data_IF_642972725750
#
_entry.id   IF_642972725750
#
_cell.length_a   1.000
_cell.length_b   1.000
_cell.length_c   1.000
_cell.angle_alpha   90.00
_cell.angle_beta   90.00
_cell.angle_gamma   90.00
#
_symmetry.space_group_name_H-M   'P 1'
#
loop_
_entity.id
_entity.type
_entity.pdbx_description
1 polymer ?
#
# COMPACT_ATOMS: atom_id res chain seq x y z
N UNK A 1 -13.49 14.32 -9.45
CA UNK A 1 -12.76 12.43 -9.88
C UNK A 1 -14.57 12.08 -10.08
N UNK A 2 -14.61 11.51 -11.13
CA UNK A 2 -15.84 10.45 -11.88
C UNK A 2 -15.17 8.92 -11.38
N UNK A 3 -15.90 8.63 -10.45
CA UNK A 3 -15.91 7.56 -9.48
C UNK A 3 -16.15 5.79 -10.25
N UNK A 4 -16.81 6.26 -11.36
CA UNK A 4 -17.80 5.59 -11.80
C UNK A 4 -17.05 4.65 -12.98
N UNK A 5 -15.81 5.20 -13.15
CA UNK A 5 -14.79 4.21 -13.96
C UNK A 5 -14.20 3.19 -13.33
N UNK A 6 -14.09 3.10 -11.89
CA UNK A 6 -13.60 2.33 -11.53
C UNK A 6 -15.08 0.93 -10.70
N UNK A 7 -14.57 -0.20 -10.96
CA UNK A 7 -15.38 -0.97 -10.60
C UNK A 7 -14.77 -1.07 -8.71
N UNK A 8 -15.69 -0.43 -7.93
CA UNK A 8 -15.07 -0.30 -6.41
C UNK A 8 -15.70 -1.36 -5.46
N UNK A 9 -16.52 -2.32 -6.11
CA UNK A 9 -16.98 -3.52 -5.49
C UNK A 9 -18.22 -2.82 -4.17
N UNK A 10 -18.99 -1.87 -4.18
CA UNK A 10 -19.48 -1.18 -3.53
C UNK A 10 -18.98 -0.92 -1.82
N UNK A 11 -17.30 -0.72 -1.96
CA UNK A 11 -17.18 -0.69 -0.44
C UNK A 11 -17.27 0.21 -0.11
N UNK A 12 -17.17 0.51 1.53
CA UNK A 12 -17.98 1.58 2.02
C UNK A 12 -16.53 2.46 2.03
N UNK A 13 -15.66 2.74 2.22
CA UNK A 13 -13.86 3.14 1.86
C UNK A 13 -13.54 2.76 0.59
N UNK A 14 -13.65 3.73 -0.17
CA UNK A 14 -12.78 3.75 -1.67
C UNK A 14 -11.43 5.07 -1.81
N UNK A 15 -10.35 4.51 -1.79
CA UNK A 15 -9.37 5.61 -2.13
C UNK A 15 -9.20 5.23 -3.75
N UNK A 16 -8.62 6.55 -4.14
CA UNK A 16 -8.30 6.50 -5.75
C UNK A 16 -7.00 7.17 -5.86
N UNK A 17 -6.21 6.52 -6.22
CA UNK A 17 -4.89 7.30 -6.51
C UNK A 17 -4.30 7.27 -8.03
N UNK A 18 -4.29 8.14 -8.78
CA UNK A 18 -4.63 8.81 -10.40
C UNK A 18 -3.05 9.34 -10.57
N UNK A 19 -2.22 8.62 -11.12
CA UNK A 19 -0.70 9.67 -11.45
C UNK A 19 -1.11 10.65 -12.34
N UNK A 20 -0.31 11.23 -11.96
CA UNK A 20 -0.21 12.74 -12.39
C UNK A 20 1.13 13.11 -13.27
N UNK A 21 1.62 12.13 -13.99
CA UNK A 21 3.15 12.17 -14.25
C UNK A 21 4.07 11.97 -13.94
N UNK A 22 5.01 11.27 -14.31
CA UNK A 22 6.42 10.69 -13.59
C UNK A 22 5.91 9.93 -12.43
N UNK A 23 6.59 10.81 -10.79
CA UNK A 23 6.18 9.87 -9.60
C UNK A 23 5.14 10.47 -9.14
N UNK A 24 4.55 11.57 -9.47
CA UNK A 24 3.41 12.02 -8.73
C UNK A 24 2.10 11.40 -9.12
N UNK A 25 1.28 11.69 -8.12
CA UNK A 25 -0.73 11.21 -8.07
C UNK A 25 -1.11 12.22 -7.30
N UNK A 26 -2.17 12.35 -7.89
CA UNK A 26 -3.38 12.68 -6.52
C UNK A 26 -4.18 11.69 -6.14
N UNK A 27 -4.30 11.64 -4.67
CA UNK A 27 -4.91 10.74 -3.70
C UNK A 27 -6.57 11.33 -3.47
N UNK A 28 -7.50 10.40 -3.71
CA UNK A 28 -8.88 10.92 -3.41
C UNK A 28 -9.09 9.95 -2.49
N UNK A 29 -10.22 10.23 -1.71
CA UNK A 29 -10.61 9.05 -0.32
C UNK A 29 -12.26 9.57 -0.15
N UNK A 30 -12.52 8.25 -0.30
CA UNK A 30 -14.20 8.49 -0.83
C UNK A 30 -15.05 7.66 0.17
N UNK A 31 -16.05 7.82 0.81
CA UNK A 31 -17.15 7.04 1.48
C UNK A 31 -18.60 6.92 0.70
N UNK A 32 -19.01 5.73 0.98
CA UNK A 32 -20.32 5.32 -0.12
C UNK A 32 -21.22 5.68 1.57
N UNK A 33 -22.10 6.69 0.74
CA UNK A 33 -23.52 7.42 1.81
C UNK A 33 -24.40 7.27 0.77
N UNK A 34 -25.69 6.59 0.78
CA UNK A 34 -26.82 6.50 0.70
C UNK A 34 -26.38 5.74 -1.00
N UNK A 35 -25.42 5.19 -1.14
CA UNK A 35 -25.26 4.53 -2.82
C UNK A 35 -24.37 5.26 -3.43
N UNK A 36 -24.39 6.41 -2.91
CA UNK A 36 -22.97 7.12 -3.67
C UNK A 36 -21.91 7.75 -3.38
N UNK A 37 -20.83 7.95 -3.38
CA UNK A 37 -19.82 8.13 -2.86
C UNK A 37 -19.25 9.34 -2.76
N UNK A 38 -19.08 9.85 -1.80
CA UNK A 38 -19.12 11.07 -1.09
C UNK A 38 -17.53 11.70 -0.75
N UNK A 39 -16.93 12.57 -1.72
CA UNK A 39 -15.27 12.91 -1.42
C UNK A 39 -15.02 13.42 0.00
N UNK A 40 -14.37 13.06 0.75
CA UNK A 40 -13.96 13.11 2.00
C UNK A 40 -13.04 13.98 2.62
N UNK A 41 -12.10 13.33 1.57
CA UNK A 41 -10.73 14.39 1.12
C UNK A 41 -9.65 14.17 -0.20
N UNK A 42 -8.77 15.05 -0.77
CA UNK A 42 -8.05 14.67 -1.15
C UNK A 42 -6.53 15.39 -1.11
N UNK A 43 -5.40 14.97 -1.56
CA UNK A 43 -4.15 15.35 -1.33
C UNK A 43 -3.33 15.03 -2.01
N UNK A 44 -2.12 15.64 -2.80
CA UNK A 44 -1.04 15.13 -3.33
C UNK A 44 -0.33 14.31 -3.24
N UNK A 45 0.51 13.06 -3.49
CA UNK A 45 1.07 12.12 -2.78
C UNK A 45 2.10 11.74 -4.01
N UNK A 46 2.92 10.63 -4.01
CA UNK A 46 3.76 10.02 -4.75
C UNK A 46 3.72 8.50 -4.72
N UNK A 47 4.37 8.14 -6.33
CA UNK A 47 4.00 6.64 -6.57
C UNK A 47 6.00 5.84 -6.61
N UNK A 48 5.52 4.64 -7.12
CA UNK A 48 6.91 4.38 -7.79
C UNK A 48 7.71 4.79 -8.85
N UNK A 49 8.86 4.97 -8.34
CA UNK A 49 10.15 5.91 -9.62
C UNK A 49 9.89 5.22 -10.88
N UNK A 50 9.27 3.78 -11.04
CA UNK A 50 8.96 3.31 -12.37
C UNK A 50 7.62 4.11 -13.04
N UNK A 51 6.43 4.77 -12.31
CA UNK A 51 4.87 5.00 -12.54
C UNK A 51 4.41 4.12 -11.99
N UNK A 52 2.92 4.25 -12.70
CA UNK A 52 1.91 3.11 -13.22
C UNK A 52 2.02 2.44 -14.12
N UNK A 53 2.06 1.07 -13.68
CA UNK A 53 1.91 -0.10 -15.18
C UNK A 53 0.86 -1.41 -14.45
N UNK A 54 0.13 -1.70 -15.88
CA UNK A 54 -0.88 -2.87 -15.82
C UNK A 54 0.13 -4.06 -15.03
N UNK A 55 -0.67 -4.85 -14.00
CA UNK A 55 0.16 -6.28 -13.72
C UNK A 55 0.94 -6.98 -14.07
N UNK A 56 -0.04 -7.11 -15.89
CA UNK A 56 1.27 -8.20 -16.43
C UNK A 56 2.57 -7.99 -16.74
N UNK A 57 2.78 -6.63 -16.82
CA UNK A 57 4.39 -5.63 -17.13
C UNK A 57 5.09 -5.69 -15.88
N UNK A 58 4.16 -5.84 -14.70
CA UNK A 58 4.82 -6.05 -13.05
C UNK A 58 6.16 -6.77 -12.88
N UNK A 59 7.40 -7.16 -12.19
CA UNK A 59 8.16 -7.75 -11.60
C UNK A 59 8.49 -7.05 -10.38
N UNK A 60 9.29 -8.17 -9.54
CA UNK A 60 9.99 -7.74 -8.07
C UNK A 60 10.68 -6.61 -8.49
N UNK A 61 11.14 -6.21 -8.05
CA UNK A 61 12.11 -4.41 -7.50
C UNK A 61 12.00 -4.00 -8.95
N UNK A 62 10.88 -3.35 -9.96
CA UNK A 62 10.75 -3.07 -11.06
C UNK A 62 10.48 -1.33 -10.47
N UNK A 63 9.70 -1.34 -9.48
CA UNK A 63 9.79 0.05 -9.04
C UNK A 63 8.58 0.61 -9.53
N UNK A 64 7.15 -0.15 -10.05
CA UNK A 64 6.31 0.30 -10.28
C UNK A 64 5.24 0.43 -9.88
N UNK A 65 4.46 0.91 -9.64
CA UNK A 65 2.81 0.97 -8.97
C UNK A 65 2.31 0.37 -9.50
N UNK A 66 1.36 -0.76 -8.90
CA UNK A 66 0.86 -1.27 -10.20
C UNK A 66 -0.87 -1.02 -9.89
N UNK A 67 -1.54 -1.25 -10.77
CA UNK A 67 -2.41 -0.24 -11.78
C UNK A 67 -3.72 -1.43 -11.81
N UNK A 68 -4.55 -0.56 -11.18
CA UNK A 68 -5.67 -1.92 -10.87
C UNK A 68 -6.51 -1.74 -9.75
N UNK A 69 -7.40 -2.62 -9.26
CA UNK A 69 -8.21 -2.24 -8.16
C UNK A 69 -8.25 -3.36 -7.39
N UNK A 70 -7.90 -2.76 -6.05
CA UNK A 70 -6.93 -3.97 -4.73
C UNK A 70 -7.90 -3.63 -3.42
N UNK A 71 -8.27 -4.64 -3.12
CA UNK A 71 -8.83 -4.25 -1.39
C UNK A 71 -7.26 -4.01 -0.52
N UNK A 72 -7.54 -3.30 0.64
CA UNK A 72 -6.62 -2.95 1.70
C UNK A 72 -6.77 -4.15 2.61
N UNK A 73 -4.98 -4.74 2.85
CA UNK A 73 -5.04 -5.50 3.58
C UNK A 73 -4.75 -5.29 5.07
N UNK A 74 -3.52 -5.70 5.48
CA UNK A 74 -3.38 -5.45 7.35
C UNK A 74 -3.17 -4.35 7.33
N UNK A 75 -3.24 -3.34 8.21
CA UNK A 75 -2.77 -1.86 8.75
C UNK A 75 -1.65 -2.36 9.57
N UNK A 76 -0.01 -1.45 9.83
CA UNK A 76 0.65 -1.19 10.47
C UNK A 76 1.51 -0.30 10.68
N UNK A 77 2.44 -0.39 11.65
CA UNK A 77 3.33 0.82 11.50
C UNK A 77 3.93 0.60 13.00
N UNK A 78 5.37 1.90 13.46
CA UNK A 78 5.91 1.88 14.68
C UNK A 78 5.58 2.59 15.43
N UNK A 79 4.39 3.24 15.19
CA UNK A 79 3.31 4.07 16.12
C UNK A 79 1.97 3.74 15.84
N UNK A 80 1.60 3.85 17.03
CA UNK A 80 0.18 3.76 16.94
C UNK A 80 -0.59 4.85 16.97
N UNK A 81 -1.57 4.83 15.62
CA UNK A 81 -2.21 5.79 15.19
C UNK A 81 -3.36 6.66 16.44
N UNK A 82 -2.83 8.37 16.20
CA UNK A 82 -4.08 9.11 17.09
C UNK A 82 -5.48 8.96 16.92
N UNK A 83 -6.05 8.19 15.68
CA UNK A 83 -7.26 8.13 15.29
C UNK A 83 -8.10 6.82 15.57
N UNK A 84 -9.07 6.92 15.90
CA UNK A 84 -10.12 5.34 16.35
C UNK A 84 -9.91 4.56 14.93
N UNK A 85 -9.39 3.68 14.62
CA UNK A 85 -9.79 2.82 14.15
C UNK A 85 -10.86 1.64 14.10
N UNK A 86 -11.44 1.00 12.56
CA UNK A 86 -12.54 0.01 13.12
C UNK A 86 -11.74 -1.19 12.01
N UNK A 87 -10.48 -1.30 11.63
CA UNK A 87 -9.95 -2.57 11.64
C UNK A 87 -8.67 -3.05 12.22
N UNK A 88 -8.11 -4.15 12.74
CA UNK A 88 -6.90 -4.07 13.21
C UNK A 88 -5.90 -3.52 12.66
N UNK A 89 -4.92 -2.90 13.67
CA UNK A 89 -3.62 -2.27 13.48
C UNK A 89 -2.70 -3.20 14.05
N UNK A 90 -1.50 -3.47 13.30
CA UNK A 90 -0.02 -4.03 14.44
C UNK A 90 0.74 -2.99 14.14
N UNK A 91 1.24 -3.30 15.48
CA UNK A 91 2.38 -2.13 16.10
C UNK A 91 3.83 -3.17 15.83
N UNK A 92 4.41 -3.02 14.71
CA UNK A 92 5.52 -3.23 14.38
C UNK A 92 6.67 -3.48 15.66
N UNK A 93 7.62 -4.35 15.36
CA UNK A 93 8.85 -4.70 16.17
C UNK A 93 10.41 -5.01 15.65
N UNK A 94 11.20 -5.45 16.37
CA UNK A 94 12.65 -5.70 15.39
C UNK A 94 12.29 -7.51 15.05
N UNK A 95 10.69 -7.95 15.15
CA UNK A 95 10.72 -8.97 14.68
C UNK A 95 9.71 -9.39 13.46
N UNK A 96 9.37 -7.72 13.07
CA UNK A 96 8.25 -8.01 12.22
C UNK A 96 9.42 -7.79 10.89
N UNK A 97 9.14 -8.58 9.76
CA UNK A 97 9.78 -8.45 8.20
C UNK A 97 8.34 -8.88 7.24
N UNK A 98 8.47 -8.15 5.99
CA UNK A 98 8.30 -8.34 4.95
C UNK A 98 9.24 -9.13 3.81
N UNK A 99 8.20 -10.44 3.56
CA UNK A 99 9.13 -11.60 2.31
C UNK A 99 9.40 -11.07 1.10
N UNK A 100 10.37 -10.79 0.76
CA UNK A 100 10.27 -10.38 -0.69
C UNK A 100 11.43 -11.50 -1.62
N UNK A 101 11.39 -12.81 -0.74
CA UNK A 101 12.16 -13.96 -1.95
C UNK A 101 11.55 -14.57 -2.39
N UNK A 102 10.93 -14.45 -3.73
CA UNK A 102 10.38 -14.78 -4.56
C UNK A 102 10.60 -16.29 -4.50
N UNK A 103 11.57 -17.13 -4.05
CA UNK A 103 11.71 -18.47 -3.81
C UNK A 103 11.39 -19.32 -2.66
N UNK A 104 10.61 -18.46 -1.62
CA UNK A 104 9.88 -18.24 -0.13
C UNK A 104 8.72 -18.78 -0.34
N UNK A 105 7.91 -19.47 0.36
CA UNK A 105 6.38 -20.22 0.46
C UNK A 105 5.74 -19.08 0.84
N UNK A 106 6.80 -18.08 1.95
CA UNK A 106 5.72 -17.21 2.66
C UNK A 106 6.48 -15.62 1.84
N UNK A 107 6.72 -15.54 0.54
CA UNK A 107 6.86 -14.40 -0.20
C UNK A 107 5.54 -13.66 -1.06
N UNK A 108 5.82 -12.32 -0.50
CA UNK A 108 4.76 -11.42 -0.24
C UNK A 108 4.01 -11.43 1.43
N UNK A 109 3.80 -12.14 2.05
CA UNK A 109 3.90 -11.64 3.29
C UNK A 109 4.35 -11.42 4.35
N UNK A 110 3.86 -10.69 5.64
CA UNK A 110 4.00 -10.49 6.92
C UNK A 110 5.07 -11.56 7.83
N UNK A 111 5.77 -11.55 8.33
CA UNK A 111 6.58 -12.61 8.85
C UNK A 111 7.20 -12.37 10.13
N UNK A 112 7.52 -13.33 11.11
CA UNK A 112 8.45 -13.12 12.13
C UNK A 112 9.73 -13.63 11.98
N UNK A 113 10.53 -13.07 11.90
CA UNK A 113 12.18 -12.96 11.61
C UNK A 113 12.48 -14.27 13.11
N UNK A 114 11.79 -14.12 13.88
CA UNK A 114 12.25 -15.35 15.01
C UNK A 114 11.78 -16.58 14.48
N UNK A 115 10.59 -16.92 12.95
CA UNK A 115 10.49 -18.20 13.12
C UNK A 115 10.96 -18.23 11.55
N UNK A 116 11.67 -17.67 11.28
CA UNK A 116 12.66 -17.93 9.81
C UNK A 116 14.03 -18.88 10.27
N UNK A 117 14.40 -19.60 9.29
CA UNK A 117 16.11 -19.50 9.39
C UNK A 117 17.14 -18.79 8.94
N UNK A 118 18.27 -19.07 9.47
CA UNK A 118 19.32 -18.35 9.36
C UNK A 118 19.54 -18.65 7.92
N UNK A 119 19.39 -18.79 6.57
CA UNK A 119 20.17 -18.93 6.02
C UNK A 119 18.26 -18.02 4.95
N UNK A 120 17.57 -17.94 5.41
CA UNK A 120 16.39 -17.19 5.21
C UNK A 120 16.92 -15.84 5.28
N UNK A 121 17.34 -15.61 6.58
CA UNK A 121 18.07 -14.12 7.29
C UNK A 121 19.41 -13.70 6.19
N UNK A 122 19.86 -14.54 6.50
CA UNK A 122 21.09 -14.53 5.32
C UNK A 122 21.00 -14.02 3.77
N UNK A 123 20.00 -14.41 3.41
CA UNK A 123 19.75 -13.75 1.76
C UNK A 123 19.42 -12.43 1.53
N UNK A 124 18.68 -12.01 3.10
CA UNK A 124 18.45 -10.45 2.82
C UNK A 124 17.15 -9.85 1.52
N UNK A 125 16.77 -10.98 1.18
CA UNK A 125 15.57 -10.65 0.56
C UNK A 125 14.39 -10.07 1.10
N UNK A 126 13.97 -9.26 1.71
CA UNK A 126 12.94 -9.09 2.84
C UNK A 126 13.19 -7.37 3.12
N UNK A 127 12.07 -6.97 3.51
CA UNK A 127 11.95 -5.95 4.29
C UNK A 127 12.21 -5.98 6.00
N UNK A 128 13.03 -5.16 6.29
CA UNK A 128 13.07 -5.52 8.06
C UNK A 128 12.45 -4.08 8.40
N UNK A 129 11.06 -4.33 8.45
CA UNK A 129 10.30 -3.04 8.83
C UNK A 129 10.08 -2.28 9.60
N UNK A 130 10.88 -2.14 10.26
CA UNK A 130 11.56 -1.48 11.54
C UNK A 130 12.49 -0.88 11.28
N UNK A 131 13.14 -1.04 10.29
CA UNK A 131 14.24 -0.26 10.02
C UNK A 131 13.65 0.78 8.92
N UNK A 132 12.15 0.81 8.59
CA UNK A 132 11.93 1.83 7.47
C UNK A 132 10.98 2.91 8.27
N UNK A 133 11.99 3.46 9.48
CA UNK A 133 11.44 4.12 10.60
C UNK A 133 9.91 5.41 10.61
N UNK A 134 10.48 6.04 9.07
CA UNK A 134 10.07 6.75 8.65
C UNK A 134 8.46 6.77 7.85
N UNK A 135 8.68 5.70 7.02
CA UNK A 135 7.98 5.21 6.16
C UNK A 135 6.67 5.17 6.44
N UNK A 136 7.38 3.70 7.63
CA UNK A 136 6.24 2.62 8.02
C UNK A 136 6.13 3.14 9.79
N UNK A 137 5.77 4.72 9.95
CA UNK A 137 5.25 5.34 10.80
C UNK A 137 3.70 4.66 10.75
N UNK A 138 3.57 4.40 9.83
CA UNK A 138 1.94 4.54 9.37
C UNK A 138 1.63 3.77 8.07
N UNK A 139 1.13 2.53 7.97
CA UNK A 139 1.21 1.79 6.53
C UNK A 139 0.02 1.19 6.57
N UNK A 140 -0.66 0.83 5.23
CA UNK A 140 -1.85 -0.42 5.14
C UNK A 140 -1.44 -1.05 4.06
N UNK A 141 -1.24 -2.24 3.98
CA UNK A 141 -0.77 -3.45 2.48
C UNK A 141 -1.92 -3.11 1.69
N UNK A 142 -1.61 -2.73 0.10
CA UNK A 142 -2.49 -2.92 -1.12
C UNK A 142 -2.11 -4.47 -1.60
N UNK A 143 -3.41 -5.01 -1.36
CA UNK A 143 -3.46 -6.14 -1.70
C UNK A 143 -3.45 -6.66 -3.06
N UNK A 144 -2.00 -6.29 -3.50
CA UNK A 144 -1.70 -6.61 -5.08
C UNK A 144 -0.80 -8.08 -5.11
N UNK A 145 -0.82 -9.18 -5.47
CA UNK A 145 -0.17 -9.69 -5.89
C UNK A 145 -0.36 -10.87 -4.76
N UNK A 146 -1.29 -11.22 -3.55
CA UNK A 146 -1.81 -12.14 -2.50
C UNK A 146 -2.47 -13.29 -3.07
N UNK A 147 -3.57 -13.11 -4.12
CA UNK A 147 -4.86 -14.25 -4.12
C UNK A 147 -4.83 -14.59 -5.48
N UNK A 148 -4.27 -15.59 -6.41
CA UNK A 148 -3.12 -16.17 -6.08
C UNK A 148 -1.89 -15.07 -5.41
N UNK A 149 -0.78 -15.80 -5.18
CA UNK A 149 0.68 -14.69 -5.12
C UNK A 149 1.23 -15.72 -5.88
N UNK A 150 1.72 -14.69 -6.71
CA UNK A 150 2.77 -15.30 -8.41
C UNK A 150 4.25 -14.60 -8.08
N UNK A 151 5.22 -15.83 -7.79
CA UNK A 151 6.15 -15.58 -7.23
C UNK A 151 7.32 -14.51 -8.45
N UNK A 152 7.86 -13.53 -8.07
CA UNK A 152 8.51 -12.69 -8.82
C UNK A 152 7.56 -11.52 -9.94
N UNK A 153 6.42 -11.29 -9.59
CA UNK A 153 5.23 -10.47 -9.60
C UNK A 153 5.50 -9.08 -9.40
N UNK A 154 5.96 -8.77 -7.68
CA UNK A 154 6.45 -8.13 -7.20
C UNK A 154 5.50 -8.00 -5.96
N UNK A 155 6.30 -7.76 -4.42
CA UNK A 155 5.69 -7.66 -3.27
C UNK A 155 5.79 -6.67 -2.54
N UNK A 156 5.34 -6.67 -1.43
CA UNK A 156 5.79 -5.23 -0.25
C UNK A 156 4.89 -3.69 -1.03
N UNK A 157 3.56 -4.03 -1.46
CA UNK A 157 2.96 -2.99 -2.29
C UNK A 157 2.23 -2.06 -0.81
N UNK A 158 2.43 -1.06 -0.70
CA UNK A 158 1.92 -0.35 0.31
C UNK A 158 1.30 1.12 0.58
N UNK A 159 0.03 1.31 0.92
CA UNK A 159 0.09 2.81 1.50
C UNK A 159 0.78 3.35 2.25
N UNK A 160 1.59 4.35 2.54
CA UNK A 160 2.23 4.74 3.71
C UNK A 160 2.61 5.96 3.84
N UNK A 161 3.57 6.79 4.49
CA UNK A 161 3.75 8.10 4.38
C UNK A 161 5.62 7.92 4.11
N UNK A 162 5.17 9.63 3.68
CA UNK A 162 6.34 9.90 3.26
C UNK A 162 7.84 9.65 4.03
N UNK A 163 8.85 9.18 3.65
CA UNK A 163 10.44 10.00 4.08
C UNK A 163 11.10 10.78 3.96
N UNK A 164 11.75 11.53 4.59
CA UNK A 164 12.36 12.80 4.43
C UNK A 164 13.28 13.04 3.40
N UNK A 165 12.92 13.83 2.28
CA UNK A 165 13.32 14.47 0.58
C UNK A 165 12.99 13.07 -0.25
N UNK A 166 12.10 12.50 0.21
CA UNK A 166 12.02 11.37 -1.01
C UNK A 166 10.44 12.11 -1.87
N UNK A 167 10.46 11.74 -2.81
CA UNK A 167 9.53 12.25 -3.97
C UNK A 167 9.28 10.89 -4.73
N UNK A 168 9.64 9.69 -4.40
CA UNK A 168 9.40 8.78 -5.12
C UNK A 168 9.58 7.21 -4.01
N UNK A 169 8.80 6.34 -4.37
CA UNK A 169 8.67 4.75 -3.86
C UNK A 169 9.22 3.80 -4.97
N UNK A 170 9.70 2.71 -4.26
CA UNK A 170 9.92 1.07 -4.75
C UNK A 170 8.64 0.52 -5.90
N UNK A 171 7.52 1.49 -5.14
CA UNK A 171 6.12 0.70 -6.23
C UNK A 171 4.80 0.94 -5.00
N UNK A 172 5.15 1.42 -3.78
CA UNK A 172 4.14 1.83 -2.81
C UNK A 172 3.31 3.00 -3.59
N UNK A 173 2.04 3.53 -2.52
CA UNK A 173 1.41 5.00 -2.85
C UNK A 173 1.66 5.64 -1.59
N UNK A 174 2.27 6.68 -1.61
CA UNK A 174 2.40 7.35 -0.44
C UNK A 174 1.81 8.90 -0.34
N UNK A 175 1.15 9.33 0.65
CA UNK A 175 0.41 10.18 1.07
C UNK A 175 1.02 10.81 2.55
N UNK A 176 1.11 12.22 2.72
CA UNK A 176 1.55 12.95 3.95
C UNK A 176 0.73 12.56 5.12
N UNK A 177 1.51 12.52 6.60
CA UNK A 177 0.92 11.76 7.61
C UNK A 177 -0.40 12.12 7.94
N UNK A 178 -0.43 13.19 7.61
CA UNK A 178 -1.99 13.80 8.49
C UNK A 178 -3.11 13.16 7.55
N UNK A 179 -2.99 12.67 6.58
CA UNK A 179 -4.06 12.40 5.56
C UNK A 179 -3.82 10.57 5.74
N UNK A 180 -2.32 10.00 5.73
CA UNK A 180 -2.63 8.61 6.35
C UNK A 180 -3.25 8.47 7.49
N UNK A 181 -3.88 9.39 8.63
CA UNK A 181 -4.08 9.35 9.93
C UNK A 181 -5.76 9.33 9.52
N UNK A 182 -6.09 10.15 8.41
CA UNK A 182 -7.56 10.17 8.03
C UNK A 182 -7.62 9.27 7.33
N UNK A 183 -7.21 8.53 6.68
CA UNK A 183 -7.03 7.50 5.84
C UNK A 183 -7.22 6.12 6.79
N UNK A 184 -6.67 6.00 8.01
CA UNK A 184 -6.75 4.98 8.56
C UNK A 184 -7.53 5.01 9.26
N UNK A 185 -8.40 6.04 9.91
CA UNK A 185 -9.86 5.91 10.18
C UNK A 185 -10.75 6.00 10.00
N UNK A 186 -10.96 6.18 8.09
CA UNK A 186 -11.77 5.68 7.43
C UNK A 186 -11.85 4.10 7.31
N UNK A 187 -11.15 3.45 7.25
CA UNK A 187 -10.70 2.10 6.45
C UNK A 187 -11.76 1.08 7.39
N UNK A 188 -11.95 0.03 6.79
CA UNK A 188 -13.00 -0.59 7.28
C UNK A 188 -13.14 -1.85 6.09
N UNK A 189 -13.58 -2.88 6.41
CA UNK A 189 -13.07 -4.88 6.56
C UNK A 189 -13.36 -4.41 4.89
N UNK A 190 -13.80 -3.64 4.18
CA UNK A 190 -14.17 -4.04 2.79
C UNK A 190 -13.74 -2.59 1.83
N UNK A 191 -12.37 -1.63 2.89
CA UNK A 191 -12.25 -0.82 1.94
C UNK A 191 -11.33 -1.37 0.88
N UNK A 192 -11.18 -0.66 -0.42
CA UNK A 192 -10.51 -0.59 -1.53
C UNK A 192 -9.39 0.57 -1.99
N UNK A 193 -8.65 0.37 -2.74
CA UNK A 193 -7.51 1.32 -3.13
C UNK A 193 -7.98 0.83 -5.34
N UNK A 194 -8.26 2.31 -5.82
CA UNK A 194 -8.36 1.83 -7.24
C UNK A 194 -6.86 2.53 -7.52
N UNK A 195 -6.08 2.57 -8.36
CA UNK A 195 -4.77 2.75 -8.64
C UNK A 195 -4.62 2.69 -10.68
N UNK A 196 -4.65 4.35 -11.02
CA UNK A 196 -4.72 4.45 -12.67
C UNK A 196 -3.70 5.88 -13.32
N UNK A 197 -3.26 5.57 -14.11
CA UNK A 197 -2.76 6.75 -14.68
C UNK A 197 -3.53 7.55 -15.35
N UNK A 198 -3.10 8.54 -14.74
CA UNK A 198 -4.33 9.90 -15.44
C UNK A 198 -4.41 9.90 -16.74
N UNK A 199 -5.56 10.62 -17.27
CA UNK A 199 -5.69 10.83 -18.56
C UNK A 199 -4.91 11.90 -18.60
N UNK A 200 -3.75 11.85 -20.03
CA UNK A 200 -3.14 12.63 -20.53
C UNK A 200 -3.58 13.61 -21.78
#
# INVERSE_FOLDING_TARGET
MNTDRFDLKGAKTAFICIGSGGTSCRFYAYRLVQGKYELCFETDGYIGRGGIYPPKEKFEGDGRTPEGVYSIGECFGNTIPSCKMSVPYTLIDEDDYWDGDSTSETYNQHVKGSEKSEEWLNKGKYEHLIKYQSSYRYAAMINYNVSPCVAGKGSAIFLHVPSPGSTSSAGCVVIPEEYMIKALEMMACNTVIAIAKGET
#
